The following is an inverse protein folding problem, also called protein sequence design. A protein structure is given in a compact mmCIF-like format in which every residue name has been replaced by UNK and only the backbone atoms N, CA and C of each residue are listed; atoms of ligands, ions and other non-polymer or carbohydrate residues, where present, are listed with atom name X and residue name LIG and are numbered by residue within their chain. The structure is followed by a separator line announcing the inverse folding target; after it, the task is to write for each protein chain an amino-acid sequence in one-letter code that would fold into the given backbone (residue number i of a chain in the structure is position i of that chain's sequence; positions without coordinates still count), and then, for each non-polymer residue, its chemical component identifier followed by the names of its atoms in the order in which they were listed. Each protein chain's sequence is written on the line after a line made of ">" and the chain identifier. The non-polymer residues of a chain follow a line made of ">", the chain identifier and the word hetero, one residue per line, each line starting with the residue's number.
data_IF_530427090386
#
_entry.id   IF_530427090386
#
_cell.length_a   1.000
_cell.length_b   1.000
_cell.length_c   1.000
_cell.angle_alpha   90.00
_cell.angle_beta   90.00
_cell.angle_gamma   90.00
#
_symmetry.space_group_name_H-M   'P 1'
#
loop_
_entity.id
_entity.type
_entity.pdbx_description
1 polymer ?
#
# COMPACT_ATOMS: atom_id res chain seq x y z
N UNK A 1 -9.73 -3.23 -18.42
CA UNK A 1 -10.25 -3.37 -17.28
C UNK A 1 -9.98 -1.72 -16.30
N UNK A 2 -11.05 -1.34 -16.36
CA UNK A 2 -10.38 0.64 -15.96
C UNK A 2 -10.95 0.14 -14.10
N UNK A 3 -10.38 -1.17 -13.43
CA UNK A 3 -9.92 -1.63 -12.15
C UNK A 3 -8.90 -0.67 -11.81
N UNK A 4 -8.89 0.44 -10.91
CA UNK A 4 -7.94 1.27 -10.41
C UNK A 4 -7.56 0.45 -9.11
N UNK A 5 -6.81 -0.35 -9.15
CA UNK A 5 -6.20 -1.34 -8.21
C UNK A 5 -5.94 -0.39 -6.89
N UNK A 6 -6.47 -0.26 -6.03
CA UNK A 6 -5.82 0.39 -4.71
C UNK A 6 -5.36 -0.29 -3.70
N UNK A 7 -4.47 0.22 -2.99
CA UNK A 7 -3.72 -0.72 -1.76
C UNK A 7 -3.36 0.31 -0.73
N UNK A 8 -4.57 0.25 0.56
CA UNK A 8 -4.12 0.96 1.71
C UNK A 8 -3.28 0.25 2.59
N UNK A 9 -2.49 0.72 3.46
CA UNK A 9 -1.81 0.13 4.27
C UNK A 9 -0.85 1.69 5.36
N UNK A 10 -0.79 0.86 6.31
CA UNK A 10 -0.42 1.72 7.63
C UNK A 10 1.14 2.46 7.17
N UNK A 11 0.83 3.67 7.20
CA UNK A 11 2.61 4.27 7.23
C UNK A 11 3.22 4.71 9.03
N UNK A 12 1.78 4.18 9.81
CA UNK A 12 2.89 4.53 11.06
C UNK A 12 3.29 2.85 11.12
N UNK A 13 3.20 1.96 11.17
CA UNK A 13 3.61 0.29 11.10
C UNK A 13 4.75 0.57 10.38
N UNK A 14 4.83 1.14 9.25
CA UNK A 14 5.95 1.24 8.44
C UNK A 14 7.21 1.89 9.47
N UNK A 15 7.25 3.23 9.72
CA UNK A 15 7.89 3.68 10.51
C UNK A 15 8.62 3.12 11.84
N UNK A 16 7.48 2.27 12.08
CA UNK A 16 7.64 1.67 13.41
C UNK A 16 8.26 0.51 13.85
N UNK A 17 8.01 -0.26 12.52
CA UNK A 17 9.29 -1.12 12.38
C UNK A 17 11.00 -1.03 12.27
N UNK A 18 10.87 -0.04 11.27
CA UNK A 18 12.19 0.24 11.26
C UNK A 18 12.70 0.46 9.48
N UNK A 19 13.84 0.83 9.66
CA UNK A 19 14.31 1.84 8.42
C UNK A 19 14.54 0.21 7.07
N UNK A 20 14.96 -0.99 7.69
CA UNK A 20 14.93 -2.24 7.10
C UNK A 20 13.91 -2.65 6.61
N UNK A 21 12.43 -2.34 7.08
CA UNK A 21 11.20 -2.51 6.94
C UNK A 21 10.31 -1.91 6.25
N UNK A 22 10.79 -0.74 6.35
CA UNK A 22 10.26 0.18 5.52
C UNK A 22 11.05 0.12 3.96
N UNK A 23 12.22 -0.25 3.59
CA UNK A 23 12.96 -0.65 2.10
C UNK A 23 12.18 -1.64 1.44
N UNK A 24 11.90 -2.64 2.61
CA UNK A 24 11.36 -3.86 2.16
C UNK A 24 9.85 -3.49 1.25
N UNK A 25 9.40 -2.69 2.18
CA UNK A 25 7.67 -2.78 2.37
C UNK A 25 7.64 -1.80 0.70
N UNK A 26 8.42 -0.95 0.84
CA UNK A 26 8.50 0.23 -0.57
C UNK A 26 8.90 -0.75 -2.12
N UNK A 27 10.16 -1.59 -1.70
CA UNK A 27 10.68 -2.45 -2.94
C UNK A 27 9.53 -3.55 -3.59
N UNK A 28 8.73 -3.87 -2.14
CA UNK A 28 7.26 -5.38 -2.72
C UNK A 28 6.89 -4.26 -3.46
N UNK A 29 6.25 -2.88 -2.88
CA UNK A 29 5.38 -1.81 -3.67
C UNK A 29 5.57 -1.61 -4.94
N UNK A 30 6.88 -0.99 -5.65
CA UNK A 30 7.68 -0.98 -6.65
C UNK A 30 7.57 -1.77 -7.46
N UNK A 31 7.80 -3.12 -7.50
CA UNK A 31 7.46 -4.49 -7.71
C UNK A 31 6.56 -4.50 -8.61
N UNK A 32 5.12 -4.30 -7.24
CA UNK A 32 4.13 -4.83 -7.86
C UNK A 32 3.77 -3.56 -9.18
N UNK A 33 3.73 -2.36 -8.77
CA UNK A 33 3.39 -1.03 -9.69
C UNK A 33 4.42 -1.47 -11.02
N UNK A 34 5.02 -2.15 -10.91
CA UNK A 34 6.29 -2.25 -12.44
C UNK A 34 4.99 -4.19 -13.31
N UNK A 35 4.71 -4.94 -12.02
CA UNK A 35 4.08 -5.87 -12.41
C UNK A 35 2.54 -5.33 -12.84
N UNK A 36 1.91 -4.76 -12.27
CA UNK A 36 0.37 -4.18 -12.69
C UNK A 36 0.18 -3.02 -13.69
N UNK A 37 1.38 -2.12 -13.78
CA UNK A 37 1.25 -1.05 -14.59
C UNK A 37 0.74 -0.07 -13.37
N UNK A 38 1.66 0.99 -13.66
CA UNK A 38 1.65 2.01 -12.46
C UNK A 38 0.10 3.19 -12.37
N UNK A 39 -0.40 3.09 -13.79
CA UNK A 39 -1.37 3.86 -14.19
C UNK A 39 -2.48 3.07 -13.44
N UNK A 40 -2.59 1.79 -13.12
CA UNK A 40 -3.58 0.90 -12.92
C UNK A 40 -3.35 0.85 -10.98
N UNK A 41 -2.17 1.14 -10.92
CA UNK A 41 -2.00 0.58 -9.36
C UNK A 41 -2.24 1.92 -8.17
N UNK A 42 -2.79 1.97 -7.42
CA UNK A 42 -2.81 3.18 -6.47
C UNK A 42 -2.26 2.55 -4.96
N UNK A 43 -1.74 3.13 -4.65
CA UNK A 43 -1.30 3.03 -3.14
C UNK A 43 -1.56 4.23 -2.33
N UNK A 44 -1.91 3.76 -1.13
CA UNK A 44 -2.50 4.53 -0.01
C UNK A 44 -1.91 4.18 1.17
N UNK A 45 -0.73 5.24 1.78
CA UNK A 45 -0.06 5.18 2.96
C UNK A 45 -0.92 6.01 3.71
N UNK A 46 -1.47 5.24 5.01
CA UNK A 46 -2.67 5.82 5.62
C UNK A 46 -1.82 6.38 6.82
N UNK A 47 -1.91 7.54 8.10
CA UNK A 47 -1.54 7.74 8.64
C UNK A 47 -2.59 8.10 10.07
N UNK A 48 -2.20 7.74 11.38
CA UNK A 48 -2.76 8.76 12.49
C UNK A 48 -1.74 9.23 12.89
N UNK A 49 -1.74 10.09 13.15
CA UNK A 49 -1.23 11.03 13.79
C UNK A 49 0.26 11.39 14.02
N UNK A 50 0.88 10.88 12.67
CA UNK A 50 2.56 10.86 12.85
C UNK A 50 3.12 12.53 12.26
N UNK A 51 3.97 12.91 12.63
CA UNK A 51 4.31 14.39 12.67
C UNK A 51 4.96 14.43 11.36
N UNK A 52 4.85 15.75 10.71
CA UNK A 52 5.09 16.39 9.48
C UNK A 52 6.80 15.88 9.16
N UNK A 53 7.53 15.98 9.85
CA UNK A 53 8.77 15.98 10.10
C UNK A 53 9.37 14.39 9.54
N UNK A 54 8.19 13.36 10.31
CA UNK A 54 9.02 12.02 10.14
C UNK A 54 8.45 11.59 8.42
N UNK A 55 6.96 12.11 8.05
CA UNK A 55 6.39 11.90 6.95
C UNK A 55 7.31 12.69 5.50
N UNK A 56 7.79 14.01 5.93
CA UNK A 56 9.13 14.61 5.21
C UNK A 56 10.64 13.67 5.23
N UNK A 57 10.50 12.98 5.62
CA UNK A 57 11.85 12.13 6.08
C UNK A 57 11.34 10.83 5.27
N UNK A 58 10.49 10.28 5.28
CA UNK A 58 10.14 9.21 4.87
C UNK A 58 10.35 9.32 3.39
N UNK A 59 9.47 10.50 2.96
CA UNK A 59 9.52 10.89 1.57
C UNK A 59 10.57 11.36 0.82
N UNK A 60 11.47 12.13 1.51
CA UNK A 60 12.93 12.28 1.14
C UNK A 60 13.59 11.19 1.11
N UNK A 61 13.44 10.11 1.36
CA UNK A 61 14.44 8.75 1.66
C UNK A 61 13.87 7.85 0.51
N UNK A 62 12.31 8.04 0.30
CA UNK A 62 11.56 7.18 -1.39
C UNK A 62 11.51 7.77 -1.84
N UNK A 63 11.82 8.83 -2.22
CA UNK A 63 11.33 10.27 -3.26
C UNK A 63 11.00 9.46 -4.79
N UNK A 64 12.51 8.90 -5.25
CA UNK A 64 12.49 8.34 -6.37
C UNK A 64 11.41 7.17 -6.62
N UNK A 65 11.03 6.13 -5.53
CA UNK A 65 10.16 5.29 -5.63
C UNK A 65 8.30 5.85 -5.81
N UNK A 66 8.39 6.63 -4.95
CA UNK A 66 6.97 7.55 -4.64
C UNK A 66 6.87 8.45 -5.96
N UNK A 67 7.59 8.65 -6.59
CA UNK A 67 7.32 9.51 -7.87
C UNK A 67 6.58 8.41 -9.15
N UNK A 68 7.32 7.12 -8.95
CA UNK A 68 7.14 6.39 -10.05
C UNK A 68 6.04 5.72 -10.38
N UNK A 69 5.65 5.88 -8.53
CA UNK A 69 4.27 4.62 -8.58
C UNK A 69 2.65 6.23 -7.68
N UNK A 70 1.82 5.82 -8.00
CA UNK A 70 0.65 6.26 -7.71
C UNK A 70 0.01 6.34 -6.39
N UNK A 71 1.14 7.24 -5.63
CA UNK A 71 0.88 7.33 -4.10
C UNK A 71 0.11 8.31 -3.74
N UNK A 72 -0.84 8.43 -2.40
CA UNK A 72 -1.54 9.20 -2.17
C UNK A 72 -1.07 8.76 0.01
N UNK A 73 -0.36 9.72 0.25
CA UNK A 73 -0.33 10.14 1.64
C UNK A 73 -1.32 10.54 2.08
N UNK A 74 -2.08 9.81 3.67
CA UNK A 74 -3.42 10.97 3.55
C UNK A 74 -3.56 10.37 5.35
N UNK A 75 -3.82 10.92 6.29
CA UNK A 75 -4.51 10.59 7.44
C UNK A 75 -6.19 10.76 7.29
N UNK A 76 -6.62 11.03 5.68
CA UNK A 76 -8.21 10.64 5.84
C UNK A 76 -9.13 9.72 5.68
N UNK A 77 -9.73 8.92 6.22
CA UNK A 77 -10.47 8.07 5.59
C UNK A 77 -10.92 8.05 4.14
N UNK A 78 -10.65 7.02 2.98
CA UNK A 78 -10.39 6.87 1.62
C UNK A 78 -10.95 5.57 1.29
N UNK A 79 -11.47 5.41 0.35
CA UNK A 79 -12.24 4.14 0.11
C UNK A 79 -10.72 3.51 -0.15
N UNK A 80 -10.16 2.60 -0.56
CA UNK A 80 -9.08 1.24 -0.97
C UNK A 80 -10.21 0.02 -1.73
N UNK A 81 -9.48 -0.64 -2.51
CA UNK A 81 -10.32 -1.81 -3.21
C UNK A 81 -9.71 -3.04 -2.16
N UNK A 82 -8.28 -3.13 -1.64
CA UNK A 82 -7.74 -4.02 -0.46
C UNK A 82 -6.89 -3.11 0.98
N UNK A 83 -7.03 -3.02 1.56
CA UNK A 83 -6.46 -2.58 2.97
C UNK A 83 -5.68 -4.17 3.61
N UNK A 84 -4.91 -3.77 4.18
CA UNK A 84 -3.46 -4.47 4.77
C UNK A 84 -3.67 -3.51 6.35
N UNK A 85 -3.82 -3.99 7.37
CA UNK A 85 -4.46 -3.64 8.76
C UNK A 85 -3.73 -4.38 9.82
N UNK A 86 -3.20 -4.45 10.85
CA UNK A 86 -2.62 -4.77 11.57
C UNK A 86 -3.58 -6.16 12.47
N UNK A 87 -4.71 -5.25 13.24
CA UNK A 87 -5.64 -5.61 13.68
C UNK A 87 -7.73 -5.80 13.11
N UNK A 88 -8.08 -5.93 14.16
CA UNK A 88 -9.49 -6.32 13.25
C UNK A 88 -10.14 -4.82 13.44
N UNK A 89 -9.75 -4.28 15.11
CA UNK A 89 -10.37 -2.90 14.91
C UNK A 89 -9.61 -1.65 14.60
N UNK A 90 -8.74 -1.61 13.92
CA UNK A 90 -8.13 -0.80 13.35
C UNK A 90 -9.43 -0.22 11.83
N UNK A 91 -9.80 1.11 12.18
CA UNK A 91 -10.91 1.70 11.35
C UNK A 91 -10.14 2.26 9.76
N UNK A 92 -9.82 1.87 9.26
CA UNK A 92 -8.98 2.25 7.45
C UNK A 92 -10.52 2.73 6.74
N UNK A 93 -11.55 3.01 7.15
CA UNK A 93 -12.33 3.48 6.11
C UNK A 93 -12.98 2.25 5.07
N UNK A 94 -14.20 2.22 4.44
CA UNK A 94 -14.40 1.46 3.39
C UNK A 94 -13.37 0.76 2.42
N UNK A 95 -13.91 -0.99 2.69
CA UNK A 95 -12.58 -1.25 1.65
C UNK A 95 -13.45 -2.64 0.75
N UNK A 96 -12.72 -2.95 -0.01
CA UNK A 96 -13.39 -4.46 -0.63
C UNK A 96 -12.90 -5.60 -0.03
N UNK A 97 -11.59 -5.97 -0.28
CA UNK A 97 -11.09 -6.70 0.68
C UNK A 97 -10.51 -6.58 1.10
N UNK A 98 -9.79 -7.33 2.51
CA UNK A 98 -8.97 -6.83 3.70
C UNK A 98 -8.48 -7.48 4.19
N UNK A 99 -6.84 -7.48 4.31
CA UNK A 99 -5.94 -8.72 5.42
C UNK A 99 -5.95 -8.21 7.08
N UNK A 100 -6.06 -9.13 7.93
CA UNK A 100 -5.47 -8.28 9.12
C UNK A 100 -4.32 -9.41 9.68
N UNK A 101 -3.28 -8.68 9.53
CA UNK A 101 -2.00 -9.18 9.79
C UNK A 101 -0.48 -8.25 9.82
N UNK A 102 0.41 -8.79 9.67
CA UNK A 102 1.54 -7.90 8.79
C UNK A 102 1.57 -6.95 7.70
N UNK A 103 2.09 -6.33 7.45
CA UNK A 103 2.25 -5.51 6.03
C UNK A 103 2.50 -6.73 4.96
N UNK A 104 4.01 -7.05 5.29
CA UNK A 104 4.48 -8.07 4.03
C UNK A 104 3.54 -9.15 4.08
N UNK A 105 3.18 -10.06 4.80
CA UNK A 105 2.30 -10.82 4.34
C UNK A 105 0.51 -10.71 3.93
N UNK A 106 0.65 -9.54 3.61
CA UNK A 106 -0.64 -8.85 3.32
C UNK A 106 -0.44 -8.32 1.76
N UNK A 107 0.90 -7.81 1.80
CA UNK A 107 1.45 -7.61 0.56
C UNK A 107 1.45 -8.67 -0.82
N UNK A 108 1.84 -10.12 0.19
CA UNK A 108 1.90 -11.08 -0.70
C UNK A 108 0.53 -11.89 -1.14
N UNK A 109 -0.60 -11.43 -0.09
CA UNK A 109 -1.89 -11.93 -0.52
C UNK A 109 -2.04 -11.25 -2.14
N UNK A 110 -2.12 -9.80 -1.16
CA UNK A 110 -2.41 -8.61 -2.07
C UNK A 110 -1.90 -9.20 -3.45
N UNK A 111 -0.57 -9.21 -3.92
CA UNK A 111 -0.33 -10.29 -4.83
C UNK A 111 -0.88 -10.96 -5.57
N UNK A 112 -1.06 -12.29 -4.69
CA UNK A 112 -1.83 -13.84 -4.94
C UNK A 112 -2.90 -13.35 -5.77
N UNK A 113 -3.73 -12.33 -5.22
CA UNK A 113 -5.23 -12.40 -5.99
C UNK A 113 -4.97 -11.40 -6.69
N UNK A 114 -4.01 -9.95 -7.34
CA UNK A 114 -4.02 -9.42 -8.54
C UNK A 114 -3.57 -10.46 -9.33
N UNK A 115 -2.75 -11.07 -9.89
CA UNK A 115 -2.19 -12.50 -10.28
C UNK A 115 -3.38 -13.16 -10.65
N UNK A 116 -4.52 -13.61 -9.77
CA UNK A 116 -5.38 -14.37 -9.89
C UNK A 116 -6.54 -13.28 -10.92
N UNK A 117 -6.52 -12.16 -10.88
CA UNK A 117 -7.53 -11.32 -11.69
C UNK A 117 -7.02 -11.11 -12.86
N UNK A 118 -5.92 -10.97 -12.87
CA UNK A 118 -4.80 -10.80 -14.19
C UNK A 118 -4.90 -11.94 -15.08
N UNK A 119 -4.84 -13.09 -14.59
CA UNK A 119 -5.35 -14.67 -15.25
C UNK A 119 -6.22 -15.12 -15.89
N UNK A 120 -7.48 -14.27 -15.11
CA UNK A 120 -8.80 -14.63 -15.44
C UNK A 120 -8.97 -13.51 -16.73
N UNK A 121 -8.66 -12.30 -16.97
CA UNK A 121 -8.62 -11.24 -17.92
C UNK A 121 -8.02 -11.78 -19.05
N UNK A 122 -7.09 -13.36 -19.24
CA UNK A 122 -6.74 -13.55 -20.08
C UNK A 122 -6.98 -14.46 -20.82
N UNK A 123 -7.90 -15.11 -20.59
CA UNK A 123 -8.55 -16.86 -20.45
C UNK A 123 -9.49 -16.47 -21.27
#
# INVERSE_FOLDING_TARGET
>A
MDYTLSLKISLNEILEEGLDYERKVMENIFRFSNYIGSRHFKVILFHSKIDEKDIKGFVSRHENILFQINTKITSTNCQAWFTIQRTQDEKFGPYRYKYVGKIIDGLAQYFKMVKHLKDKEQA
#
